data_IF_177953490689
#
_entry.id   IF_177953490689
#
_cell.length_a   1.000
_cell.length_b   1.000
_cell.length_c   1.000
_cell.angle_alpha   90.00
_cell.angle_beta   90.00
_cell.angle_gamma   90.00
#
_symmetry.space_group_name_H-M   'P 1'
#
loop_
_entity.id
_entity.type
_entity.pdbx_description
1 polymer ?
#
# COMPACT_ATOMS: atom_id res chain seq x y z
N UNK A 1 -14.05 -19.97 8.81
CA UNK A 1 -13.46 -19.37 7.62
C UNK A 1 -12.12 -20.32 7.00
N UNK A 2 -11.68 -19.87 5.66
CA UNK A 2 -10.37 -20.60 5.13
C UNK A 2 -9.62 -20.76 5.77
N UNK A 3 -8.27 -21.24 5.95
CA UNK A 3 -7.08 -21.41 6.24
C UNK A 3 -6.48 -20.28 5.81
N UNK A 4 -6.27 -20.40 4.16
CA UNK A 4 -5.85 -19.18 3.01
C UNK A 4 -6.03 -17.93 3.63
N UNK A 5 -7.23 -18.04 4.43
CA UNK A 5 -7.79 -16.45 4.38
C UNK A 5 -7.48 -15.79 5.80
N UNK A 6 -7.39 -16.86 6.49
CA UNK A 6 -6.79 -16.41 8.34
C UNK A 6 -4.99 -16.49 7.86
N UNK A 7 -4.51 -16.88 7.25
CA UNK A 7 -2.84 -17.00 6.56
C UNK A 7 -2.70 -15.55 5.95
N UNK A 8 -3.11 -14.95 5.08
CA UNK A 8 -3.40 -14.07 4.14
C UNK A 8 -3.70 -12.64 5.06
N UNK A 9 -4.32 -12.74 5.62
CA UNK A 9 -4.80 -11.79 6.60
C UNK A 9 -3.69 -11.56 7.95
N UNK A 10 -3.55 -12.77 8.35
CA UNK A 10 -2.31 -12.29 9.33
C UNK A 10 -1.00 -12.19 8.88
N UNK A 11 -0.41 -11.97 7.16
CA UNK A 11 0.47 -11.44 6.98
C UNK A 11 0.39 -10.13 6.16
N UNK A 12 -1.08 -9.86 6.06
CA UNK A 12 -1.09 -8.60 5.65
C UNK A 12 -0.80 -7.75 7.21
N UNK A 13 -1.42 -7.87 8.32
CA UNK A 13 -1.53 -7.31 9.28
C UNK A 13 0.02 -7.03 9.93
N UNK A 14 1.02 -8.32 9.62
CA UNK A 14 1.96 -8.16 10.17
C UNK A 14 2.81 -7.30 8.98
N UNK A 15 2.42 -7.03 7.82
CA UNK A 15 3.05 -5.85 6.72
C UNK A 15 2.93 -4.72 7.33
N UNK A 16 1.75 -4.62 7.65
CA UNK A 16 1.46 -3.30 7.61
C UNK A 16 1.80 -2.59 8.86
N UNK A 17 1.94 -3.04 9.84
CA UNK A 17 2.56 -2.84 11.48
C UNK A 17 4.13 -2.54 11.17
N UNK A 18 4.86 -3.54 10.04
CA UNK A 18 5.94 -3.16 9.98
C UNK A 18 6.44 -1.57 9.06
N UNK A 19 5.08 -1.22 8.26
CA UNK A 19 5.39 -0.36 7.24
C UNK A 19 4.49 0.94 7.26
N UNK A 20 3.84 1.04 7.69
CA UNK A 20 2.64 2.00 8.58
C UNK A 20 3.91 2.95 9.39
N UNK A 21 3.44 4.12 9.36
CA UNK A 21 4.02 4.69 10.58
C UNK A 21 2.98 5.00 11.56
N UNK A 22 2.34 4.82 11.71
CA UNK A 22 0.97 4.29 12.87
C UNK A 22 1.26 2.85 12.99
N UNK A 23 1.05 3.00 14.48
CA UNK A 23 0.62 1.97 15.50
C UNK A 23 -1.03 1.20 15.28
N UNK A 24 -1.45 0.42 13.93
CA UNK A 24 -2.47 -0.10 13.83
C UNK A 24 -3.07 -1.49 14.44
N UNK A 25 -4.08 -1.18 15.47
CA UNK A 25 -4.32 -2.60 16.18
C UNK A 25 -4.67 -3.60 15.22
N UNK A 26 -3.89 -4.49 15.67
CA UNK A 26 -4.49 -6.02 14.85
C UNK A 26 -5.81 -6.52 15.12
N UNK A 27 -6.25 -6.87 14.12
CA UNK A 27 -7.33 -7.65 14.60
C UNK A 27 -8.53 -7.23 14.63
N UNK A 28 -8.54 -5.73 14.85
CA UNK A 28 -9.30 -4.71 15.12
C UNK A 28 -10.70 -4.79 13.58
N UNK A 29 -11.58 -5.05 14.65
CA UNK A 29 -12.84 -5.03 14.47
C UNK A 29 -13.53 -3.41 13.88
N UNK A 30 -14.58 -3.05 12.72
CA UNK A 30 -14.66 -1.96 12.37
C UNK A 30 -15.85 -1.23 13.66
N UNK A 31 -16.34 -2.02 14.61
CA UNK A 31 -17.14 -1.26 15.72
C UNK A 31 -16.02 -1.03 16.66
N UNK A 32 -16.87 0.32 16.72
CA UNK A 32 -16.31 1.15 18.10
C UNK A 32 -16.96 1.68 18.36
N UNK A 33 -16.54 2.76 19.63
CA UNK A 33 -17.24 3.92 20.51
C UNK A 33 -16.23 4.93 19.84
N UNK A 34 -16.92 6.01 19.89
CA UNK A 34 -16.14 7.16 19.48
C UNK A 34 -16.52 8.53 20.11
N UNK A 35 -15.54 9.23 21.20
CA UNK A 35 -16.08 10.43 21.62
C UNK A 35 -16.19 11.51 20.46
N UNK A 36 -16.93 12.46 21.01
CA UNK A 36 -17.58 13.48 19.76
C UNK A 36 -16.28 14.03 19.75
N UNK A 37 -15.18 14.48 20.37
CA UNK A 37 -13.76 15.24 20.29
C UNK A 37 -13.25 14.51 18.94
N UNK A 38 -13.40 13.12 19.12
CA UNK A 38 -12.80 12.22 18.01
C UNK A 38 -13.37 12.13 16.58
N UNK A 39 -14.95 11.91 16.65
CA UNK A 39 -15.54 12.84 15.45
C UNK A 39 -15.46 13.73 14.47
N UNK A 40 -14.88 14.94 15.86
CA UNK A 40 -14.82 16.17 14.98
C UNK A 40 -13.35 16.17 13.80
N UNK A 41 -12.56 15.83 14.54
CA UNK A 41 -10.85 15.56 14.02
C UNK A 41 -11.59 14.75 12.93
N UNK A 42 -12.01 13.67 12.70
CA UNK A 42 -12.23 12.65 11.87
C UNK A 42 -13.03 13.31 10.67
N UNK A 43 -13.94 13.58 11.05
CA UNK A 43 -14.54 14.29 9.64
C UNK A 43 -13.65 16.03 8.96
N UNK A 44 -13.00 16.29 9.80
CA UNK A 44 -12.21 17.34 8.89
C UNK A 44 -10.95 16.45 7.71
N UNK A 45 -10.83 15.37 7.99
CA UNK A 45 -9.86 14.49 7.51
C UNK A 45 -10.61 14.25 5.72
N UNK A 46 -10.31 14.37 4.65
CA UNK A 46 -10.91 14.90 3.25
C UNK A 46 -10.29 13.84 2.39
N UNK A 47 -9.53 13.10 2.94
CA UNK A 47 -8.82 11.55 2.04
C UNK A 47 -9.51 11.25 1.23
N UNK A 48 -9.52 10.86 0.22
CA UNK A 48 -9.96 10.28 -1.14
C UNK A 48 -10.19 9.26 -0.78
N UNK A 49 -8.85 7.95 -0.58
CA UNK A 49 -9.06 7.07 -0.18
C UNK A 49 -8.58 6.12 1.30
N UNK A 50 -9.93 6.74 1.69
CA UNK A 50 -10.17 5.89 3.33
C UNK A 50 -10.02 4.99 3.85
N UNK A 51 -8.85 4.93 4.23
CA UNK A 51 -8.72 3.65 5.54
C UNK A 51 -9.37 3.77 6.90
N UNK A 52 -10.51 3.89 7.25
CA UNK A 52 -10.70 4.27 8.64
C UNK A 52 -9.70 3.87 9.74
N UNK A 53 -9.42 2.54 9.54
CA UNK A 53 -8.79 1.95 10.28
C UNK A 53 -7.55 2.49 10.60
N UNK A 54 -6.90 3.07 9.99
CA UNK A 54 -5.61 3.87 10.05
C UNK A 54 -5.72 5.47 10.43
N UNK A 55 -7.05 5.77 9.82
CA UNK A 55 -7.42 7.22 10.10
C UNK A 55 -7.74 7.39 11.86
N UNK A 56 -8.39 6.59 12.17
CA UNK A 56 -8.94 6.37 13.39
C UNK A 56 -7.87 5.95 14.82
N UNK A 57 -6.44 5.43 13.95
CA UNK A 57 -5.39 5.18 14.90
C UNK A 57 -4.31 6.59 14.40
N UNK A 58 -4.12 7.08 13.69
CA UNK A 58 -3.66 7.95 12.97
C UNK A 58 -3.82 9.22 13.96
N UNK A 59 -5.03 9.67 14.37
CA UNK A 59 -5.44 10.84 14.95
C UNK A 59 -5.24 10.91 16.76
N UNK A 60 -4.59 9.72 17.13
CA UNK A 60 -3.58 9.81 18.27
C UNK A 60 -5.06 9.95 19.49
N UNK A 61 -5.92 9.79 19.77
CA UNK A 61 -6.80 9.81 20.81
C UNK A 61 -6.49 8.44 21.51
N UNK A 62 -6.64 9.00 22.91
CA UNK A 62 -6.68 7.63 23.86
C UNK A 62 -7.90 6.57 23.30
N UNK A 63 -6.80 5.40 23.54
CA UNK A 63 -8.00 4.11 22.63
C UNK A 63 -7.74 2.93 23.57
N UNK A 64 -8.60 2.48 23.75
CA UNK A 64 -8.65 1.35 24.74
C UNK A 64 -9.67 0.00 23.93
N UNK A 65 -8.86 -1.07 23.65
CA UNK A 65 -9.38 -3.03 23.01
C UNK A 65 -10.19 -3.68 23.86
N UNK A 66 -11.47 -3.42 23.44
CA UNK A 66 -11.92 -4.73 24.20
C UNK A 66 -12.01 -6.10 23.31
N UNK A 67 -11.59 -6.81 24.17
CA UNK A 67 -11.23 -8.03 24.11
C UNK A 67 -12.61 -8.75 23.73
N UNK A 68 -12.89 -9.36 23.01
CA UNK A 68 -13.94 -10.45 22.77
C UNK A 68 -13.80 -12.13 21.71
N UNK A 69 -14.62 -12.85 22.34
CA UNK A 69 -14.29 -13.95 21.50
C UNK A 69 -15.38 -14.14 19.82
N UNK A 70 -14.64 -13.51 18.76
CA UNK A 70 -15.29 -13.94 17.25
C UNK A 70 -16.34 -14.86 17.00
N UNK A 71 -17.68 -15.37 17.47
CA UNK A 71 -18.19 -16.83 16.99
C UNK A 71 -18.20 -16.17 15.64
N UNK A 72 -18.59 -17.68 14.85
CA UNK A 72 -18.78 -18.15 13.39
C UNK A 72 -19.55 -17.41 12.94
N UNK A 73 -19.91 -16.75 11.64
CA UNK A 73 -21.36 -16.25 11.36
C UNK A 73 -22.51 -17.10 11.37
N UNK A 74 -23.36 -16.86 12.30
CA UNK A 74 -25.04 -18.12 12.51
C UNK A 74 -25.46 -18.08 10.84
N UNK A 75 -25.25 -17.16 9.45
CA UNK A 75 -25.70 -17.61 8.25
C UNK A 75 -25.09 -16.44 7.34
N UNK A 76 -24.96 -17.02 6.22
CA UNK A 76 -24.51 -16.12 5.15
C UNK A 76 -22.60 -15.95 4.60
N UNK A 77 -22.35 -15.81 3.26
CA UNK A 77 -21.26 -15.59 3.20
C UNK A 77 -20.66 -14.52 3.15
N UNK A 78 -19.29 -14.60 3.50
CA UNK A 78 -18.03 -13.57 3.16
C UNK A 78 -18.41 -12.30 2.12
N UNK A 79 -18.90 -11.22 2.58
CA UNK A 79 -19.26 -10.27 1.11
C UNK A 79 -17.41 -9.89 0.68
N UNK A 80 -16.17 -10.45 1.27
CA UNK A 80 -15.46 -9.35 1.35
C UNK A 80 -14.17 -11.41 0.54
N UNK A 81 -14.58 -11.08 -0.48
CA UNK A 81 -13.59 -11.75 -1.69
C UNK A 81 -11.95 -11.35 -1.41
N UNK A 82 -11.34 -12.01 -2.00
CA UNK A 82 -9.62 -12.07 -1.83
C UNK A 82 -9.50 -9.95 -3.23
N UNK A 83 -9.94 -10.43 -4.05
CA UNK A 83 -9.30 -9.25 -4.43
C UNK A 83 -9.87 -7.53 -3.95
N UNK A 84 -11.14 -7.62 -3.10
CA UNK A 84 -11.60 -6.43 -1.89
C UNK A 84 -10.03 -6.25 -1.42
N UNK A 85 -10.17 -7.81 -0.56
CA UNK A 85 -8.78 -7.80 0.67
C UNK A 85 -7.36 -7.20 0.10
N UNK A 86 -7.03 -7.25 -1.38
CA UNK A 86 -5.57 -6.96 -2.27
C UNK A 86 -5.85 -4.88 -2.16
N UNK A 87 -6.88 -5.10 -2.70
CA UNK A 87 -7.26 -3.41 -2.79
C UNK A 87 -7.53 -2.63 -1.34
N UNK A 88 -8.10 -3.26 -0.25
CA UNK A 88 -7.72 -2.46 0.65
C UNK A 88 -6.57 -2.59 1.23
N UNK A 89 -6.10 -3.58 0.91
CA UNK A 89 -4.16 -3.38 1.03
C UNK A 89 -3.24 -2.62 1.11
N UNK A 90 -3.41 -2.81 -0.54
CA UNK A 90 -3.08 -1.59 -1.39
C UNK A 90 -3.45 -0.50 -1.08
N UNK A 91 -4.84 0.45 -0.55
CA UNK A 91 -5.08 1.34 0.23
C UNK A 91 -4.52 1.59 1.07
N UNK A 92 -4.41 0.89 1.87
CA UNK A 92 -3.66 1.07 3.51
C UNK A 92 -2.26 1.15 3.21
N UNK A 93 -1.43 0.59 2.45
CA UNK A 93 -0.15 1.09 2.31
C UNK A 93 0.56 1.89 1.66
N UNK A 94 -0.44 2.21 0.71
CA UNK A 94 -0.05 3.48 -0.19
C UNK A 94 -0.41 4.96 0.60
N UNK A 95 -1.36 4.61 1.23
CA UNK A 95 -1.83 6.10 2.06
C UNK A 95 -1.19 5.78 3.49
N UNK A 96 -0.41 5.32 4.08
CA UNK A 96 -0.02 5.45 5.60
C UNK A 96 2.21 4.92 5.19
N UNK A 97 2.19 4.57 3.98
CA UNK A 97 3.71 4.18 4.18
C UNK A 97 4.43 5.01 2.89
N UNK A 98 5.60 5.12 2.73
CA UNK A 98 6.21 4.74 1.90
C UNK A 98 7.24 4.28 1.40
N UNK A 99 7.23 3.22 1.92
CA UNK A 99 8.08 2.20 1.85
C UNK A 99 8.28 1.10 0.16
N UNK A 100 6.51 1.20 -0.21
CA UNK A 100 6.99 1.10 -1.41
C UNK A 100 7.96 1.77 -2.82
N UNK A 101 7.66 2.98 -2.44
CA UNK A 101 8.29 4.38 -3.25
C UNK A 101 10.33 3.86 -2.98
N UNK A 102 9.96 3.88 -1.61
CA UNK A 102 11.87 3.45 -0.90
C UNK A 102 12.22 2.40 -1.59
N UNK A 103 11.78 1.21 -1.78
CA UNK A 103 12.20 0.03 -2.10
C UNK A 103 12.76 0.19 -3.75
N UNK A 104 11.66 0.88 -4.12
CA UNK A 104 11.78 1.49 -5.86
C UNK A 104 13.41 1.65 -5.99
N UNK A 105 13.41 3.12 -5.25
CA UNK A 105 14.40 4.20 -5.35
C UNK A 105 16.01 3.18 -4.89
N UNK A 106 16.10 2.29 -3.70
CA UNK A 106 16.99 1.36 -3.07
C UNK A 106 17.70 0.90 -4.41
N UNK A 107 16.37 -0.27 -5.01
CA UNK A 107 16.58 -1.16 -5.55
C UNK A 107 17.32 -0.79 -7.22
N UNK A 108 16.83 0.52 -7.48
CA UNK A 108 17.64 1.58 -8.34
C UNK A 108 18.77 1.89 -8.44
N UNK A 109 19.18 2.34 -7.29
CA UNK A 109 20.32 2.58 -6.44
C UNK A 109 21.65 1.31 -6.40
N UNK A 110 20.74 0.42 -5.85
CA UNK A 110 21.85 -0.60 -6.03
C UNK A 110 22.09 -1.86 -7.54
N UNK A 111 20.98 -1.37 -8.39
CA UNK A 111 21.07 -2.04 -10.56
C UNK A 111 22.16 -1.13 -10.34
N UNK A 112 22.12 0.08 -10.09
CA UNK A 112 23.19 1.46 -10.93
C UNK A 112 24.17 1.50 -10.16
N UNK A 113 24.78 0.76 -9.20
CA UNK A 113 25.86 -0.14 -8.83
C UNK A 113 26.79 -1.11 -9.73
N UNK A 114 25.68 -2.13 -9.30
CA UNK A 114 26.00 -3.49 -10.06
C UNK A 114 26.35 -3.01 -11.75
N UNK A 115 25.82 -1.96 -12.23
CA UNK A 115 25.53 -1.75 -14.00
C UNK A 115 27.19 -1.12 -13.52
N UNK A 116 27.22 -0.67 -13.01
CA UNK A 116 29.14 0.34 -13.02
C UNK A 116 30.01 -0.59 -12.94
N UNK A 117 30.08 -1.64 -11.81
CA UNK A 117 30.90 -2.58 -11.86
C UNK A 117 30.69 -3.59 -12.94
N UNK A 118 30.07 -3.65 -13.32
CA UNK A 118 29.70 -4.82 -14.86
C UNK A 118 30.16 -4.09 -16.21
N UNK A 119 30.38 -2.32 -16.16
CA UNK A 119 31.11 -1.80 -17.18
C UNK A 119 32.56 -1.83 -17.09
N UNK A 120 33.00 -2.00 -15.57
CA UNK A 120 34.60 -2.16 -15.57
C UNK A 120 35.01 -3.09 -16.33
N UNK A 121 34.44 -4.09 -15.69
CA UNK A 121 34.41 -5.36 -15.88
C UNK A 121 34.23 -5.82 -17.68
N UNK A 122 33.58 -5.63 -18.14
CA UNK A 122 33.41 -5.39 -19.68
C UNK A 122 34.68 -4.68 -20.38
N UNK A 123 34.62 -3.55 -19.83
CA UNK A 123 35.91 -3.04 -20.54
C UNK A 123 37.20 -3.39 -20.34
N UNK A 124 37.42 -4.04 -19.15
CA UNK A 124 38.50 -4.71 -18.97
C UNK A 124 38.76 -6.39 -20.31
N UNK A 125 38.00 -6.90 -19.74
CA UNK A 125 37.34 -8.26 -20.81
C UNK A 125 37.99 -7.20 -22.55
N UNK A 126 37.19 -6.58 -22.77
CA UNK A 126 37.48 -5.99 -24.01
C UNK A 126 38.75 -5.88 -24.40
N UNK A 127 39.60 -4.83 -23.05
CA UNK A 127 40.63 -4.56 -23.92
C UNK A 127 41.85 -5.52 -23.68
N UNK A 128 41.46 -6.81 -23.17
CA UNK A 128 42.34 -8.00 -22.64
C UNK A 128 42.27 -9.11 -23.75
N UNK A 129 40.82 -9.19 -24.35
CA UNK A 129 40.81 -10.74 -24.86
C UNK A 129 39.66 -10.58 -26.37
N UNK A 130 39.63 -9.10 -26.44
CA UNK A 130 38.40 -8.82 -27.66
C UNK A 130 37.50 -9.32 -28.23
N UNK A 131 37.11 -10.53 -27.04
CA UNK A 131 36.01 -11.34 -27.81
C UNK A 131 34.45 -10.22 -27.47
N UNK A 132 33.70 -10.22 -28.08
CA UNK A 132 32.21 -9.84 -28.10
C UNK A 132 31.07 -11.01 -28.24
N UNK A 133 30.85 -11.81 -27.47
CA UNK A 133 29.92 -12.74 -27.60
C UNK A 133 29.08 -12.79 -26.62
N UNK A 134 27.98 -11.78 -26.41
CA UNK A 134 26.85 -11.47 -25.67
C UNK A 134 25.50 -11.09 -26.22
N UNK A 135 25.00 -10.65 -27.43
CA UNK A 135 24.42 -10.38 -27.78
C UNK A 135 22.71 -11.19 -27.21
N UNK A 136 22.54 -12.10 -27.00
CA UNK A 136 21.12 -12.91 -26.36
C UNK A 136 21.26 -12.53 -24.79
N UNK A 137 22.82 -12.69 -24.07
CA UNK A 137 22.69 -12.21 -22.42
C UNK A 137 22.24 -10.88 -22.68
N UNK A 138 22.70 -9.71 -23.43
CA UNK A 138 22.46 -8.39 -23.34
C UNK A 138 20.74 -8.42 -23.44
N UNK A 139 20.05 -8.70 -24.57
CA UNK A 139 18.68 -8.82 -25.11
C UNK A 139 17.86 -9.17 -23.68
N UNK A 140 18.39 -10.30 -23.47
CA UNK A 140 17.51 -10.77 -21.73
C UNK A 140 17.95 -10.24 -21.02
N UNK A 141 19.17 -8.69 -20.64
CA UNK A 141 19.25 -8.07 -19.62
C UNK A 141 18.39 -6.68 -19.47
N UNK A 142 18.25 -6.64 -20.90
CA UNK A 142 17.90 -5.12 -21.63
C UNK A 142 16.20 -5.24 -21.75
N UNK A 143 15.29 -6.76 -21.47
CA UNK A 143 13.90 -7.09 -21.30
C UNK A 143 14.18 -6.88 -19.81
N UNK A 144 14.99 -7.47 -18.75
CA UNK A 144 14.69 -7.81 -17.91
C UNK A 144 14.21 -6.49 -17.02
N UNK A 145 15.65 -5.49 -17.28
CA UNK A 145 15.48 -4.07 -16.59
C UNK A 145 14.17 -3.50 -16.98
N UNK A 146 14.07 -3.43 -18.04
CA UNK A 146 12.83 -2.54 -18.90
C UNK A 146 11.34 -3.01 -18.03
N UNK A 147 11.43 -4.43 -17.65
CA UNK A 147 10.41 -4.96 -16.91
C UNK A 147 10.21 -4.17 -15.54
N UNK A 148 11.36 -4.03 -15.02
CA UNK A 148 11.85 -3.68 -13.97
C UNK A 148 11.03 -2.22 -13.69
N UNK A 149 11.97 -1.38 -14.30
CA UNK A 149 11.41 -0.11 -14.76
C UNK A 149 10.01 0.13 -15.37
N UNK A 150 9.22 -0.81 -15.88
CA UNK A 150 7.84 -0.60 -16.01
C UNK A 150 7.09 -0.45 -14.63
N UNK A 151 7.52 -1.67 -13.45
CA UNK A 151 7.28 -2.06 -12.45
C UNK A 151 7.36 -0.59 -11.57
N UNK A 152 8.72 -0.02 -11.51
CA UNK A 152 8.40 1.68 -11.05
C UNK A 152 7.88 2.35 -11.40
N UNK A 153 7.50 2.35 -12.60
CA UNK A 153 6.74 3.75 -13.06
C UNK A 153 5.53 3.03 -13.03
N UNK A 154 4.47 1.70 -12.62
CA UNK A 154 3.29 1.71 -12.05
C UNK A 154 3.33 1.43 -10.88
N UNK A 155 4.27 1.70 -9.34
CA UNK A 155 4.63 2.15 -8.41
C UNK A 155 4.17 3.64 -8.25
N UNK A 156 5.54 4.49 -9.12
CA UNK A 156 5.00 5.75 -9.60
C UNK A 156 3.74 6.47 -9.48
N UNK A 157 2.98 5.93 -10.31
CA UNK A 157 1.80 6.14 -11.25
C UNK A 157 0.62 5.99 -10.22
N UNK A 158 0.98 4.61 -9.27
CA UNK A 158 -0.33 5.21 -7.90
C UNK A 158 -0.11 5.62 -7.54
N UNK A 159 0.78 6.08 -6.74
CA UNK A 159 1.04 7.22 -6.17
C UNK A 159 1.00 8.87 -6.67
N UNK A 160 1.04 8.97 -8.05
CA UNK A 160 0.75 10.00 -8.29
C UNK A 160 -0.85 9.99 -8.69
N UNK A 161 -1.57 8.95 -9.02
CA UNK A 161 -2.98 8.81 -9.18
C UNK A 161 -3.64 9.32 -8.05
N UNK A 162 -3.35 9.02 -6.58
CA UNK A 162 -3.64 9.46 -5.38
C UNK A 162 -3.56 10.58 -5.01
N UNK A 163 -2.64 11.43 -5.46
CA UNK A 163 -2.10 12.49 -5.06
C UNK A 163 -2.85 13.91 -6.28
N UNK A 164 -3.04 13.15 -7.34
CA UNK A 164 -4.13 13.63 -8.25
C UNK A 164 -5.20 13.97 -7.75
N UNK A 165 -6.14 12.56 -7.83
CA UNK A 165 -7.00 12.59 -6.37
C UNK A 165 -7.42 13.32 -5.56
N UNK A 166 -6.43 13.91 -4.35
CA UNK A 166 -6.60 14.54 -3.26
C UNK A 166 -6.62 16.22 -3.84
N UNK A 167 -5.43 16.07 -5.06
CA UNK A 167 -5.88 17.54 -5.11
C UNK A 167 -6.63 18.23 -6.36
N UNK A 168 -7.04 17.11 -7.21
CA UNK A 168 -8.74 17.30 -7.45
C UNK A 168 -9.75 17.54 -6.73
N UNK A 169 -9.64 17.32 -5.18
CA UNK A 169 -10.72 18.07 -4.03
C UNK A 169 -11.93 17.85 -4.56
N UNK A 170 -12.52 16.71 -5.15
CA UNK A 170 -13.72 16.21 -5.57
C UNK A 170 -14.41 15.78 -3.56
N UNK A 171 -15.77 16.55 -3.91
CA UNK A 171 -16.29 16.10 -2.62
C UNK A 171 -16.60 14.40 -2.84
N UNK A 172 -16.33 13.29 -1.26
CA UNK A 172 -16.39 12.24 -0.70
C UNK A 172 -17.77 11.87 -1.72
N UNK A 173 -18.87 12.73 -1.26
CA UNK A 173 -20.20 12.19 -1.72
C UNK A 173 -21.19 13.66 -1.61
N UNK A 174 -22.20 13.68 -2.28
CA UNK A 174 -23.24 14.78 -2.99
C UNK A 174 -24.58 14.44 -2.44
N UNK A 175 -24.83 14.89 -1.12
CA UNK A 175 -26.40 14.36 -0.89
C UNK A 175 -27.34 14.77 -1.85
N UNK A 176 -28.23 13.72 -2.27
CA UNK A 176 -29.51 14.11 -3.06
C UNK A 176 -30.32 14.85 -2.26
N UNK A 177 -31.03 13.61 -1.40
CA UNK A 177 -32.12 14.29 -0.44
C UNK A 177 -31.88 13.82 0.98
N UNK A 178 -32.07 15.11 2.16
CA UNK A 178 -31.84 14.69 3.71
C UNK A 178 -33.36 14.78 4.03
N UNK A 179 -33.69 13.96 4.77
CA UNK A 179 -35.12 14.07 5.48
C UNK A 179 -35.22 14.59 7.08
N UNK A 180 -34.07 14.98 6.97
CA UNK A 180 -34.02 16.22 8.62
C UNK A 180 -34.25 17.61 7.90
N UNK A 181 -35.06 18.14 8.73
CA UNK A 181 -35.25 19.88 9.10
C UNK A 181 -33.96 20.49 9.37
N UNK A 182 -33.03 21.53 8.47
CA UNK A 182 -32.00 22.42 9.49
C UNK A 182 -32.37 22.86 10.52
N UNK A 183 -31.99 23.02 11.55
CA UNK A 183 -32.18 24.13 12.69
C UNK A 183 -30.56 24.46 12.83
#
# INVERSE_FOLDING_TARGET
ETHFKLWTAAAFYQLIERITSVHIPRNTGDFRLLDRRVVDALITMREQHRFMRGLSAWVGFRQEAVQYVRQERFAGETKYPLRKMIRFSLDAITSFSHVPLQLATSCGFFLAGLSLLGIVVAAILRLFTGAIVGQASTLILVLFLGGIQLIFLGIIGEYLGRIYDEVRARPLYIVRDALLDEK
#
